data_IF_324727988360
#
_entry.id   IF_324727988360
#
_cell.length_a   1.000
_cell.length_b   1.000
_cell.length_c   1.000
_cell.angle_alpha   90.00
_cell.angle_beta   90.00
_cell.angle_gamma   90.00
#
_symmetry.space_group_name_H-M   'P 1'
#
loop_
_entity.id
_entity.type
_entity.pdbx_description
1 polymer ?
#
# COMPACT_ATOMS: atom_id res chain seq x y z
N UNK A 1 10.03 -0.89 6.96
CA UNK A 1 10.26 -1.54 5.01
C UNK A 1 11.17 -0.75 4.51
N UNK A 2 11.07 0.34 4.49
CA UNK A 2 12.17 1.39 3.65
C UNK A 2 13.29 1.16 4.17
N UNK A 3 13.48 1.28 5.18
CA UNK A 3 15.06 1.14 5.97
C UNK A 3 15.59 -0.21 5.85
N UNK A 4 15.11 -1.22 5.87
CA UNK A 4 15.62 -2.71 5.42
C UNK A 4 15.58 -2.50 4.20
N UNK A 5 15.44 -2.55 2.94
CA UNK A 5 15.39 -1.99 1.79
C UNK A 5 16.53 -1.63 1.37
N UNK A 6 17.32 -0.29 2.34
CA UNK A 6 17.98 0.42 2.38
C UNK A 6 19.41 -0.11 2.97
N UNK A 7 19.28 -0.65 4.05
CA UNK A 7 20.28 -1.56 4.93
C UNK A 7 20.28 -3.11 4.21
N UNK A 8 19.49 -3.52 3.31
CA UNK A 8 19.73 -4.96 2.73
C UNK A 8 19.23 -5.64 4.12
N UNK A 9 18.38 -5.25 4.76
CA UNK A 9 17.95 -6.40 6.22
C UNK A 9 16.63 -7.28 5.66
N UNK A 10 16.95 -8.99 5.16
CA UNK A 10 15.94 -9.51 4.47
C UNK A 10 15.12 -10.25 5.52
N UNK A 11 14.24 -9.79 6.29
CA UNK A 11 13.38 -10.42 6.95
C UNK A 11 11.68 -10.86 6.48
N UNK A 12 11.38 -11.92 6.36
CA UNK A 12 9.85 -11.96 6.06
C UNK A 12 8.79 -10.58 6.77
N UNK A 13 8.36 -10.42 5.76
CA UNK A 13 7.39 -9.27 5.55
C UNK A 13 7.94 -8.05 6.28
N UNK A 14 9.23 -7.53 6.65
CA UNK A 14 9.63 -6.75 6.45
C UNK A 14 10.53 -5.69 5.43
N UNK A 15 10.95 -6.66 4.63
CA UNK A 15 11.57 -7.09 3.47
C UNK A 15 10.87 -7.25 2.01
N UNK A 16 10.15 -7.18 0.82
CA UNK A 16 9.21 -7.64 0.09
C UNK A 16 10.21 -8.46 -0.65
N UNK A 17 9.69 -9.44 -0.77
CA UNK A 17 10.97 -10.23 -2.01
C UNK A 17 11.80 -10.87 -0.87
N UNK A 18 11.84 -10.62 0.19
CA UNK A 18 13.38 -10.88 1.24
C UNK A 18 14.33 -12.22 0.49
N UNK A 19 13.98 -12.66 0.09
CA UNK A 19 14.39 -14.09 -0.87
C UNK A 19 14.20 -14.41 -1.88
N UNK A 20 14.06 -13.26 -2.71
CA UNK A 20 14.36 -13.46 -4.11
C UNK A 20 16.18 -12.63 -4.34
N UNK A 21 16.62 -12.98 -5.42
CA UNK A 21 17.50 -11.83 -6.03
C UNK A 21 17.35 -10.80 -6.42
N UNK A 22 18.23 -9.63 -6.14
CA UNK A 22 17.32 -8.15 -5.95
C UNK A 22 18.77 -7.25 -6.27
N UNK A 23 18.44 -5.97 -7.35
CA UNK A 23 20.04 -5.20 -7.00
C UNK A 23 19.63 -4.19 -5.75
N UNK A 24 20.88 -3.87 -5.22
CA UNK A 24 21.08 -3.06 -4.43
C UNK A 24 21.20 -2.23 -4.45
N UNK A 25 21.37 -1.42 -5.34
CA UNK A 25 21.64 -0.23 -5.65
C UNK A 25 20.08 0.10 -6.11
N UNK A 26 19.37 0.04 -6.93
CA UNK A 26 18.02 -0.32 -7.45
C UNK A 26 16.81 -0.03 -5.93
N UNK A 27 17.34 -1.24 -5.62
CA UNK A 27 16.59 -1.33 -3.87
C UNK A 27 16.51 0.02 -2.96
N UNK A 28 18.01 0.76 -3.09
CA UNK A 28 18.40 1.74 -2.13
C UNK A 28 17.39 2.97 -2.78
N UNK A 29 17.85 3.65 -4.10
CA UNK A 29 17.15 3.70 -4.49
C UNK A 29 15.18 4.33 -4.55
N UNK A 30 14.72 2.87 -4.58
CA UNK A 30 13.74 3.01 -4.27
C UNK A 30 13.00 2.91 -3.07
N UNK A 31 13.35 2.59 -2.13
CA UNK A 31 13.73 3.00 -0.51
C UNK A 31 13.24 4.25 -0.21
N UNK A 32 14.03 5.20 -1.19
CA UNK A 32 13.78 6.69 -0.55
C UNK A 32 12.30 7.17 -1.73
N UNK A 33 11.80 6.10 -2.66
CA UNK A 33 10.53 6.69 -3.27
C UNK A 33 9.49 6.76 -1.81
N UNK A 34 9.42 5.76 -0.95
CA UNK A 34 8.32 6.18 0.30
C UNK A 34 8.52 6.72 0.98
N UNK A 35 9.13 8.24 0.76
CA UNK A 35 9.24 9.78 1.16
C UNK A 35 7.79 10.59 0.84
N UNK A 36 7.90 10.20 -0.56
CA UNK A 36 6.72 10.98 -1.34
C UNK A 36 5.53 10.53 -0.67
N UNK A 37 4.83 8.95 -0.23
CA UNK A 37 4.00 8.15 0.00
C UNK A 37 3.75 8.44 1.93
N UNK A 38 5.19 8.51 2.36
CA UNK A 38 4.91 9.65 4.02
C UNK A 38 4.85 11.23 3.86
N UNK A 39 4.57 11.70 2.80
CA UNK A 39 3.94 13.24 2.62
C UNK A 39 2.73 12.96 2.04
N UNK A 40 1.93 12.31 1.29
CA UNK A 40 1.21 11.93 1.02
C UNK A 40 0.37 11.34 1.71
N UNK A 41 0.28 10.58 2.60
CA UNK A 41 -0.28 10.14 4.08
C UNK A 41 -0.41 10.93 4.92
N UNK A 42 0.57 12.31 5.42
CA UNK A 42 0.85 12.94 6.19
C UNK A 42 -0.31 14.09 6.02
N UNK A 43 -0.15 14.79 4.53
CA UNK A 43 -1.45 15.69 4.16
C UNK A 43 -2.60 14.82 3.90
N UNK A 44 -2.62 13.85 3.50
CA UNK A 44 -4.03 13.11 3.86
C UNK A 44 -5.01 13.16 5.58
N UNK A 45 -3.45 12.98 6.10
CA UNK A 45 -4.26 12.92 7.60
C UNK A 45 -4.69 14.54 7.99
N UNK A 46 -3.98 15.81 7.40
CA UNK A 46 -4.47 17.18 7.84
C UNK A 46 -5.63 17.39 7.01
N UNK A 47 -5.70 17.04 5.64
CA UNK A 47 -6.04 17.75 4.65
C UNK A 47 -7.54 16.28 3.82
N UNK A 48 -8.91 16.86 4.22
CA UNK A 48 -9.87 15.78 4.25
C UNK A 48 -9.92 15.69 2.17
N UNK A 49 -9.02 16.75 1.41
CA UNK A 49 -9.69 16.58 0.03
C UNK A 49 -8.22 15.92 -0.66
N UNK A 50 -7.39 15.49 0.41
CA UNK A 50 -6.25 14.54 -0.18
C UNK A 50 -6.79 13.24 -0.08
N UNK A 51 -7.51 12.32 0.84
CA UNK A 51 -7.74 11.33 1.13
C UNK A 51 -7.78 10.17 -0.19
N UNK A 52 -8.93 10.89 -0.84
CA UNK A 52 -9.56 10.06 -2.47
C UNK A 52 -7.60 9.50 -3.17
N UNK A 53 -6.70 10.74 -3.23
CA UNK A 53 -5.08 10.67 -3.72
C UNK A 53 -4.87 9.35 -3.07
N UNK A 54 -4.56 9.39 -2.01
CA UNK A 54 -3.92 8.74 -0.89
C UNK A 54 -4.28 6.94 -1.08
N UNK A 55 -5.96 7.06 -1.25
CA UNK A 55 -6.85 5.30 -1.56
C UNK A 55 -6.26 4.83 -2.55
N UNK A 56 -6.39 6.08 -4.01
CA UNK A 56 -5.64 5.97 -5.00
C UNK A 56 -4.42 5.24 -5.20
N UNK A 57 -3.31 5.48 -4.90
CA UNK A 57 -1.98 5.46 -4.35
C UNK A 57 -2.63 3.78 -4.07
N UNK A 58 -2.77 3.74 -2.76
CA UNK A 58 -2.91 2.71 -1.98
C UNK A 58 -3.38 1.52 -2.98
N UNK A 59 -4.60 1.53 -3.38
CA UNK A 59 -5.08 0.58 -4.46
C UNK A 59 -4.38 0.22 -5.79
N UNK A 60 -3.76 1.05 -6.09
CA UNK A 60 -2.92 1.03 -7.19
C UNK A 60 -1.53 0.05 -6.62
N UNK A 61 -0.93 0.18 -5.38
CA UNK A 61 -0.05 -0.45 -4.98
C UNK A 61 -0.58 -1.93 -4.70
N UNK A 62 -1.67 -2.25 -4.14
CA UNK A 62 -2.18 -3.52 -4.18
C UNK A 62 -2.53 -4.36 -5.55
N UNK A 63 -2.93 -3.57 -6.33
CA UNK A 63 -2.86 -4.23 -7.49
C UNK A 63 -1.53 -4.38 -8.14
N UNK A 64 -0.66 -3.40 -8.24
CA UNK A 64 0.59 -3.52 -8.55
C UNK A 64 1.72 -4.96 -8.05
N UNK A 65 1.47 -5.24 -6.71
CA UNK A 65 2.21 -5.95 -5.57
C UNK A 65 1.34 -7.08 -6.44
N UNK A 66 0.32 -7.24 -6.01
CA UNK A 66 -0.60 -8.81 -6.62
C UNK A 66 -0.33 -8.92 -7.95
N UNK A 67 0.00 -7.88 -9.51
CA UNK A 67 0.32 -8.12 -10.13
C UNK A 67 1.64 -8.56 -10.40
N UNK A 68 2.96 -8.20 -9.54
CA UNK A 68 4.21 -8.59 -9.21
C UNK A 68 4.11 -10.32 -8.85
N UNK A 69 3.62 -10.65 -7.93
CA UNK A 69 3.40 -11.87 -7.54
C UNK A 69 2.82 -13.14 -8.38
N UNK A 70 2.13 -12.15 -9.56
CA UNK A 70 1.70 -13.53 -10.23
C UNK A 70 2.34 -13.71 -11.70
N UNK A 71 3.28 -12.89 -11.46
CA UNK A 71 4.10 -12.45 -12.58
C UNK A 71 5.19 -13.49 -13.00
N UNK A 72 5.12 -14.04 -14.16
CA UNK A 72 6.37 -15.31 -15.30
C UNK A 72 8.05 -14.60 -14.70
N UNK A 73 7.73 -13.30 -14.43
CA UNK A 73 9.17 -12.61 -14.03
C UNK A 73 9.87 -13.09 -12.57
N UNK A 74 8.85 -13.12 -11.66
CA UNK A 74 8.47 -13.81 -10.50
C UNK A 74 8.80 -15.07 -10.08
N UNK A 75 8.11 -15.62 -11.33
CA UNK A 75 8.19 -17.35 -10.98
C UNK A 75 9.68 -17.79 -11.60
N UNK A 76 10.37 -17.02 -12.47
CA UNK A 76 11.51 -17.37 -13.52
C UNK A 76 13.01 -16.89 -12.31
N UNK A 77 12.69 -16.35 -11.13
CA UNK A 77 13.85 -16.25 -10.00
C UNK A 77 13.00 -17.14 -8.79
N UNK A 78 11.98 -17.60 -8.69
CA UNK A 78 12.05 -18.83 -7.49
C UNK A 78 12.70 -19.81 -7.86
N UNK A 79 13.47 -20.15 -6.26
CA UNK A 79 13.91 -21.31 -6.26
C UNK A 79 12.39 -22.86 -6.53
N UNK A 80 13.06 -23.82 -6.58
CA UNK A 80 11.53 -25.15 -6.79
C UNK A 80 11.43 -25.60 -5.70
N UNK A 81 10.21 -25.28 -5.09
CA UNK A 81 9.82 -25.53 -4.06
C UNK A 81 9.30 -24.08 -2.91
N UNK A 82 10.06 -22.86 -3.22
CA UNK A 82 9.95 -21.92 -2.78
C UNK A 82 8.76 -21.46 -2.58
N UNK A 83 7.99 -20.75 -1.28
CA UNK A 83 6.89 -20.51 -1.20
C UNK A 83 6.61 -19.25 -1.38
N UNK A 84 5.52 -19.05 -2.15
CA UNK A 84 5.07 -17.68 -2.20
C UNK A 84 4.09 -16.77 -1.24
N UNK A 85 3.82 -17.56 -0.21
CA UNK A 85 2.89 -17.39 1.05
C UNK A 85 3.00 -15.76 1.11
N UNK A 86 4.54 -15.94 1.94
CA UNK A 86 4.97 -14.67 2.77
C UNK A 86 4.71 -13.52 1.79
N UNK A 87 4.75 -13.07 0.68
CA UNK A 87 4.11 -11.75 -0.35
C UNK A 87 3.26 -12.06 -0.81
N UNK A 88 1.68 -12.88 -0.47
CA UNK A 88 0.98 -12.95 -0.83
C UNK A 88 0.50 -12.15 0.96
N UNK A 89 0.82 -12.82 2.16
CA UNK A 89 0.45 -12.06 3.29
C UNK A 89 0.70 -10.89 3.16
N UNK A 90 2.28 -10.30 2.92
CA UNK A 90 2.48 -8.94 2.61
C UNK A 90 1.28 -7.92 1.90
N UNK A 91 0.75 -8.63 0.66
CA UNK A 91 -0.20 -8.44 -0.08
C UNK A 91 -1.53 -7.39 0.39
N UNK A 92 -1.29 -8.68 1.15
CA UNK A 92 -3.35 -8.96 1.78
C UNK A 92 -3.80 -8.31 3.00
N UNK A 93 -2.54 -8.01 3.55
CA UNK A 93 -2.11 -6.83 5.01
C UNK A 93 -2.17 -5.41 4.31
N UNK A 94 -1.47 -5.02 3.16
CA UNK A 94 -1.94 -3.90 2.38
C UNK A 94 -3.27 -3.95 1.93
N UNK A 95 -4.16 -4.96 1.42
CA UNK A 95 -4.89 -4.89 1.08
C UNK A 95 -6.31 -5.01 1.72
N UNK A 96 -5.65 -5.38 3.26
CA UNK A 96 -7.26 -5.08 4.13
C UNK A 96 -6.57 -3.69 4.90
N UNK A 97 -5.62 -2.94 4.97
CA UNK A 97 -5.57 -1.39 5.16
C UNK A 97 -6.40 -0.48 4.42
N UNK A 98 -6.03 -1.02 3.12
CA UNK A 98 -6.94 -0.31 2.09
C UNK A 98 -8.41 -0.20 2.33
N UNK A 99 -9.01 -1.64 2.26
CA UNK A 99 -10.33 -1.75 2.61
C UNK A 99 -10.51 -1.21 3.82
N UNK A 100 -9.82 -1.33 5.05
CA UNK A 100 -10.58 -0.33 6.18
C UNK A 100 -10.48 0.91 6.05
N UNK A 101 -9.47 1.39 5.25
CA UNK A 101 -9.57 3.24 5.16
C UNK A 101 -10.56 3.41 4.16
N UNK A 102 -10.65 2.81 3.30
CA UNK A 102 -11.78 3.37 2.29
C UNK A 102 -13.29 2.90 2.72
N UNK A 103 -13.44 2.03 3.83
CA UNK A 103 -15.05 2.03 4.36
C UNK A 103 -15.01 3.14 5.16
N UNK A 104 -13.82 3.48 6.04
CA UNK A 104 -13.53 4.38 7.18
C UNK A 104 -14.36 6.16 6.32
N UNK A 105 -13.42 5.69 5.38
CA UNK A 105 -13.72 7.19 3.79
C UNK A 105 -15.03 7.45 3.41
N UNK A 106 -15.87 6.20 3.21
CA UNK A 106 -17.53 6.22 2.19
C UNK A 106 -18.51 6.60 3.47
N UNK A 107 -18.10 5.92 4.97
CA UNK A 107 -18.61 5.77 6.17
C UNK A 107 -18.78 7.87 6.12
N UNK A 108 -17.54 8.47 6.47
CA UNK A 108 -17.56 9.66 6.93
C UNK A 108 -18.28 10.69 5.64
N UNK A 109 -17.98 9.82 4.21
CA UNK A 109 -18.95 10.58 3.41
C UNK A 109 -20.20 10.49 3.52
N UNK A 110 -20.62 9.53 3.98
CA UNK A 110 -22.33 9.23 4.15
C UNK A 110 -22.75 10.42 5.12
N UNK A 111 -22.31 10.49 6.63
CA UNK A 111 -22.62 11.04 7.35
C UNK A 111 -22.35 12.48 6.94
N UNK A 112 -21.33 13.54 6.33
CA UNK A 112 -21.39 14.55 5.74
C UNK A 112 -22.98 15.06 4.95
N UNK A 113 -22.84 13.82 4.29
CA UNK A 113 -24.21 14.25 3.36
C UNK A 113 -25.10 14.43 4.32
N UNK A 114 -25.71 14.06 5.30
CA UNK A 114 -26.49 13.07 6.01
C UNK A 114 -27.29 14.71 6.46
N UNK A 115 -25.63 15.37 6.94
CA UNK A 115 -26.24 16.55 7.60
C UNK A 115 -26.52 17.97 7.18
N UNK A 116 -25.96 17.88 5.78
CA UNK A 116 -26.28 19.18 5.12
C UNK A 116 -28.06 18.55 4.51
N UNK A 117 -28.30 17.58 4.36
CA UNK A 117 -29.69 17.40 3.86
C UNK A 117 -30.63 17.75 5.08
N UNK A 118 -30.47 17.53 6.20
CA UNK A 118 -30.91 17.90 7.62
C UNK A 118 -31.18 19.15 8.13
N UNK A 119 -30.23 20.05 7.71
CA UNK A 119 -29.87 21.51 7.70
C UNK A 119 -31.08 21.95 6.67
N UNK A 120 -31.07 21.41 5.53
CA UNK A 120 -31.96 22.24 4.45
C UNK A 120 -33.37 21.95 4.52
N UNK A 121 -33.76 20.68 4.89
CA UNK A 121 -34.97 20.83 5.20
C UNK A 121 -36.05 21.93 6.86
N UNK A 122 -34.63 22.53 7.51
CA UNK A 122 -35.20 23.44 8.61
C UNK A 122 -35.48 24.69 8.58
N UNK A 123 -35.45 25.01 7.05
CA UNK A 123 -35.56 26.21 6.21
C UNK A 123 -36.86 26.33 5.39
#
# INVERSE_FOLDING_TARGET
>A
MAAAHYFGIKLPLLFVYYDTPFYAYQDKIISFAVVSYIAMFYSAAQHRAVVPAALLVLGVTVLGLASVNESDALASVLEEGQSTFPYWAQTGLIAAYFVVLLVLYLRDKKESKGDMVSSDSIT
#
